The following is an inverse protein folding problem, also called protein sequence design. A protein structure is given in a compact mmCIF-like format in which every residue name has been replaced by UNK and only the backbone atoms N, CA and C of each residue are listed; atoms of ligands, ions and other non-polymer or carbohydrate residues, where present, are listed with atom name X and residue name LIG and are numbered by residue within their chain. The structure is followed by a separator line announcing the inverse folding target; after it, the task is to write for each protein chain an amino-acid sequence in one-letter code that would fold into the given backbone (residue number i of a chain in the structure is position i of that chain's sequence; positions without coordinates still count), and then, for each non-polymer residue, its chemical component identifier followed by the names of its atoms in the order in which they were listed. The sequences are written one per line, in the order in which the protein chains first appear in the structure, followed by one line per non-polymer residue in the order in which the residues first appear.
data_IF_255743657378
#
_entry.id   IF_255743657378
#
_cell.length_a   1.000
_cell.length_b   1.000
_cell.length_c   1.000
_cell.angle_alpha   90.00
_cell.angle_beta   90.00
_cell.angle_gamma   90.00
#
_symmetry.space_group_name_H-M   'P 1'
#
loop_
_entity.id
_entity.type
_entity.pdbx_description
1 polymer ?
#
# COMPACT_ATOMS: atom_id res chain seq x y z
N UNK A 1 11.76 16.78 -8.14
CA UNK A 1 10.27 15.58 -8.10
C UNK A 1 10.32 14.77 -8.51
N UNK A 2 9.82 13.57 -7.97
CA UNK A 2 9.40 12.39 -8.91
C UNK A 2 8.83 12.55 -10.58
N UNK A 3 9.49 11.70 -11.28
CA UNK A 3 9.43 11.91 -13.13
C UNK A 3 8.43 11.80 -13.81
N UNK A 4 7.06 11.21 -12.90
CA UNK A 4 5.53 11.44 -12.73
C UNK A 4 5.21 12.65 -12.73
N UNK A 5 5.39 13.57 -11.75
CA UNK A 5 5.01 14.76 -12.09
C UNK A 5 4.13 16.26 -12.88
N UNK A 6 5.48 16.04 -14.20
CA UNK A 6 5.06 16.57 -15.00
C UNK A 6 5.06 15.24 -16.23
N UNK A 7 4.43 14.23 -16.12
CA UNK A 7 3.81 13.65 -17.46
C UNK A 7 3.15 13.69 -17.85
N UNK A 8 2.82 14.07 -18.87
CA UNK A 8 1.17 14.37 -19.98
C UNK A 8 0.45 13.37 -19.86
N UNK A 9 0.92 11.71 -19.82
CA UNK A 9 0.32 10.83 -19.80
C UNK A 9 -0.96 10.59 -18.32
N UNK A 10 -0.44 11.41 -17.69
CA UNK A 10 -1.01 11.08 -15.73
C UNK A 10 -1.28 12.90 -15.68
N UNK A 11 -3.21 13.32 -16.26
CA UNK A 11 -3.37 14.26 -16.53
C UNK A 11 -3.36 14.43 -14.74
N UNK A 12 -3.36 16.14 -14.69
CA UNK A 12 -3.81 16.29 -13.00
C UNK A 12 -5.26 16.67 -13.44
N UNK A 13 -6.42 16.20 -12.36
CA UNK A 13 -5.62 16.13 -10.47
C UNK A 13 -5.97 14.71 -10.67
N UNK A 14 -5.16 13.70 -10.31
CA UNK A 14 -5.37 12.65 -9.79
C UNK A 14 -4.15 12.27 -8.68
N UNK A 15 -4.56 10.92 -8.17
CA UNK A 15 -3.59 10.10 -6.86
C UNK A 15 -2.69 8.99 -7.51
N UNK A 16 -1.55 9.49 -7.66
CA UNK A 16 -0.44 8.57 -7.87
C UNK A 16 0.58 7.67 -7.06
N UNK A 17 0.58 6.53 -6.84
CA UNK A 17 0.61 5.49 -6.44
C UNK A 17 2.29 5.16 -6.34
N UNK A 18 3.16 5.53 -5.94
CA UNK A 18 4.60 4.79 -6.18
C UNK A 18 4.88 3.24 -5.36
N UNK A 19 4.70 2.17 -6.41
CA UNK A 19 5.17 0.89 -6.04
C UNK A 19 5.81 0.47 -5.19
N UNK A 20 7.23 1.07 -5.08
CA UNK A 20 8.47 1.26 -4.56
C UNK A 20 8.57 1.49 -3.11
N UNK A 21 7.51 2.34 -3.43
CA UNK A 21 7.23 3.39 -1.72
C UNK A 21 6.34 2.32 -1.03
N UNK A 22 5.36 1.86 -1.65
CA UNK A 22 4.37 1.37 -0.74
C UNK A 22 5.20 -0.42 -0.61
N UNK A 23 5.74 -0.72 -1.45
CA UNK A 23 6.57 -2.26 -1.06
C UNK A 23 7.43 -1.66 0.07
N UNK A 24 8.17 -0.77 0.45
CA UNK A 24 9.28 -0.64 1.14
C UNK A 24 8.07 -0.59 2.41
N UNK A 25 7.16 -0.09 3.00
CA UNK A 25 6.34 0.32 3.95
C UNK A 25 5.60 -1.13 4.29
N UNK A 26 5.52 -1.96 3.03
CA UNK A 26 5.59 -3.37 3.03
C UNK A 26 5.81 -4.30 3.85
N UNK A 27 7.31 -4.05 3.37
CA UNK A 27 8.48 -5.11 3.77
C UNK A 27 8.50 -4.46 5.79
N UNK A 28 8.57 -3.05 5.95
CA UNK A 28 8.46 -2.87 7.34
C UNK A 28 7.58 -3.27 8.10
N UNK A 29 6.53 -3.50 8.05
CA UNK A 29 5.47 -4.22 8.40
C UNK A 29 5.51 -5.93 8.10
N UNK A 30 5.74 -6.23 7.30
CA UNK A 30 6.38 -7.84 7.64
C UNK A 30 8.02 -8.13 8.69
N UNK A 31 8.42 -7.33 8.76
CA UNK A 31 9.77 -7.13 9.37
C UNK A 31 9.31 -7.02 10.76
N UNK A 32 8.29 -6.09 10.93
CA UNK A 32 7.80 -6.27 12.85
C UNK A 32 6.74 -7.35 12.62
N UNK A 33 5.98 -8.19 11.90
CA UNK A 33 5.32 -9.22 12.30
C UNK A 33 6.45 -10.26 12.22
N UNK A 34 7.26 -10.41 11.46
CA UNK A 34 8.36 -11.53 11.99
C UNK A 34 9.11 -11.55 13.03
N UNK A 35 9.70 -10.07 13.32
CA UNK A 35 10.11 -9.87 14.65
C UNK A 35 9.01 -10.35 15.92
N UNK A 36 7.98 -10.07 16.01
CA UNK A 36 7.03 -9.97 17.13
C UNK A 36 6.17 -11.09 17.56
N UNK A 37 5.75 -11.75 15.87
CA UNK A 37 4.63 -12.95 15.51
C UNK A 37 2.92 -12.85 15.80
N UNK A 38 3.25 -11.51 15.29
CA UNK A 38 1.74 -10.76 15.37
C UNK A 38 1.31 -10.20 13.73
N UNK A 39 -0.25 -10.48 13.64
CA UNK A 39 -0.43 -10.30 12.41
C UNK A 39 -0.54 -8.81 12.32
N UNK A 40 -0.62 -7.83 11.22
CA UNK A 40 -0.74 -6.70 10.90
C UNK A 40 -1.97 -6.70 9.50
N UNK A 41 -2.98 -6.22 9.68
CA UNK A 41 -3.86 -6.10 8.84
C UNK A 41 -4.19 -4.91 8.09
N UNK A 42 -5.03 -4.73 6.78
CA UNK A 42 -5.02 -3.65 6.30
C UNK A 42 -6.60 -2.60 6.66
N UNK A 43 -6.40 -1.66 7.20
CA UNK A 43 -7.81 -0.73 7.61
C UNK A 43 -7.97 -0.35 6.43
N UNK A 44 -9.43 -0.66 5.92
CA UNK A 44 -9.76 -0.27 4.15
C UNK A 44 -10.83 1.20 4.18
N UNK A 45 -10.95 2.05 5.77
CA UNK A 45 -11.68 2.96 5.77
C UNK A 45 -10.53 3.70 5.25
N UNK A 46 -9.00 3.62 5.59
CA UNK A 46 -8.05 4.27 5.20
C UNK A 46 -7.07 4.28 4.03
N UNK A 47 -7.37 2.99 3.85
CA UNK A 47 -6.95 3.13 1.93
C UNK A 47 -7.83 1.54 1.45
N UNK A 48 -7.99 1.62 0.61
CA UNK A 48 -9.11 0.73 -0.45
C UNK A 48 -8.40 1.00 -2.10
N UNK A 49 -7.61 1.16 -2.60
CA UNK A 49 -7.16 1.43 -3.71
C UNK A 49 -6.62 -0.17 -3.99
N UNK A 50 -8.11 -1.09 -4.71
CA UNK A 50 -8.84 -2.01 -4.49
C UNK A 50 -7.50 -3.10 -6.17
N UNK A 51 -7.32 -1.98 -6.79
CA UNK A 51 -5.97 -2.46 -7.84
C UNK A 51 -4.27 -3.14 -7.12
N UNK A 52 -4.30 -2.71 -5.85
CA UNK A 52 -2.75 -3.16 -5.43
C UNK A 52 -3.05 -3.45 -4.19
N UNK A 53 -4.20 -4.62 -3.97
CA UNK A 53 -4.45 -5.65 -3.12
C UNK A 53 -3.81 -6.99 -3.60
N UNK A 54 -3.56 -7.23 -4.52
CA UNK A 54 -2.61 -8.58 -5.02
C UNK A 54 -1.21 -8.33 -4.37
N UNK A 55 -0.83 -7.11 -4.34
CA UNK A 55 0.65 -6.84 -4.01
C UNK A 55 0.34 -6.87 -2.66
N UNK A 56 -0.71 -6.14 -1.65
CA UNK A 56 -0.84 -5.85 -0.57
C UNK A 56 -0.92 -7.24 0.48
N UNK A 57 -1.53 -8.37 -0.36
CA UNK A 57 -2.07 -9.50 0.08
C UNK A 57 -0.94 -10.38 0.16
N UNK A 58 0.32 -10.42 0.00
CA UNK A 58 1.94 -10.69 -0.22
C UNK A 58 2.59 -10.65 1.28
N UNK A 59 2.05 -9.32 1.93
CA UNK A 59 2.46 -9.19 3.35
C UNK A 59 2.02 -8.63 4.51
N UNK A 60 0.20 -8.41 3.71
CA UNK A 60 -0.26 -8.29 5.37
C UNK A 60 -1.49 -9.59 5.69
N UNK A 61 -2.14 -9.81 6.69
CA UNK A 61 -2.92 -10.90 6.50
C UNK A 61 -4.20 -10.70 6.59
N UNK A 62 -4.72 -9.94 5.73
CA UNK A 62 -6.03 -9.12 5.59
C UNK A 62 -6.45 -8.24 5.66
N UNK A 63 -7.77 -7.63 5.81
CA UNK A 63 -8.08 -6.64 5.91
C UNK A 63 -9.28 -6.29 7.04
N UNK A 64 -9.58 -5.02 7.69
CA UNK A 64 -10.18 -4.90 8.59
C UNK A 64 -11.61 -4.20 7.60
N UNK A 65 -12.71 -3.92 8.29
CA UNK A 65 -14.00 -3.35 7.64
C UNK A 65 -14.77 -2.94 8.76
N UNK A 66 -14.89 -1.64 8.76
CA UNK A 66 -15.62 -0.90 9.77
C UNK A 66 -17.25 -0.35 9.02
N UNK A 67 -18.38 -1.21 10.48
CA UNK A 67 -19.71 -0.92 9.60
C UNK A 67 -20.13 0.80 9.50
#
# INVERSE_FOLDING_TARGET
MPHWTNNPAIPSPCYVLEEAKLIANLKLMQDVQNATGVDIILALKGFSMWSCFDLVSKYLQGGTASA
#
